data_IF_957880367571
#
_entry.id   IF_957880367571
#
_cell.length_a   1.000
_cell.length_b   1.000
_cell.length_c   1.000
_cell.angle_alpha   90.00
_cell.angle_beta   90.00
_cell.angle_gamma   90.00
#
_symmetry.space_group_name_H-M   'P 1'
#
loop_
_entity.id
_entity.type
_entity.pdbx_description
1 polymer ?
#
# COMPACT_ATOMS: atom_id res chain seq x y z
N UNK A 1 2.37 -20.95 -2.21
CA UNK A 1 2.37 -20.00 -1.37
C UNK A 1 1.52 -18.90 -1.77
N UNK A 2 0.79 -18.45 -0.83
CA UNK A 2 -0.47 -17.33 -1.74
C UNK A 2 0.21 -16.16 -0.76
N UNK A 3 0.99 -14.77 -1.59
CA UNK A 3 1.34 -13.98 -1.22
C UNK A 3 0.16 -12.32 -1.54
N UNK A 4 0.08 -11.69 -0.32
CA UNK A 4 -0.47 -10.30 -0.49
C UNK A 4 0.43 -9.61 -0.78
N UNK A 5 0.63 -8.60 -1.05
CA UNK A 5 1.88 -7.29 -1.51
C UNK A 5 1.07 -6.03 -1.86
N UNK A 6 1.23 -5.11 -0.89
CA UNK A 6 0.77 -4.09 -0.63
C UNK A 6 1.69 -2.90 -0.75
N UNK A 7 1.34 -1.89 -0.95
CA UNK A 7 2.36 -0.33 -1.34
C UNK A 7 1.33 0.37 -1.51
N UNK A 8 1.62 1.73 -1.36
CA UNK A 8 1.28 2.65 -1.88
C UNK A 8 1.55 3.93 -3.23
N UNK A 9 2.99 2.76 -3.37
CA UNK A 9 3.59 3.32 -5.33
C UNK A 9 3.18 2.07 -6.05
N UNK A 10 2.70 2.76 -7.23
CA UNK A 10 2.74 1.78 -8.38
C UNK A 10 4.40 1.04 -8.27
N UNK A 11 4.62 -0.18 -8.04
CA UNK A 11 5.63 -1.22 -8.07
C UNK A 11 6.24 -1.09 -10.01
N UNK A 12 5.73 -1.46 -10.54
CA UNK A 12 5.59 -1.55 -12.44
C UNK A 12 6.12 -0.68 -12.66
N UNK A 13 5.98 0.81 -12.49
CA UNK A 13 6.84 2.33 -12.70
C UNK A 13 7.74 2.76 -11.73
N UNK A 14 8.81 1.89 -11.28
CA UNK A 14 9.69 2.36 -10.60
C UNK A 14 10.62 3.67 -11.17
N UNK A 15 10.29 4.58 -10.77
CA UNK A 15 11.06 6.03 -11.21
C UNK A 15 11.76 6.96 -9.89
N UNK A 16 12.05 5.71 -8.64
CA UNK A 16 12.50 6.91 -7.71
C UNK A 16 13.23 5.13 -6.71
N UNK A 17 14.40 5.62 -6.00
CA UNK A 17 14.72 4.40 -5.17
C UNK A 17 13.91 3.58 -4.22
N UNK A 18 12.54 3.90 -3.69
CA UNK A 18 11.96 3.33 -2.96
C UNK A 18 10.97 2.82 -3.87
N UNK A 19 10.35 3.26 -4.94
CA UNK A 19 9.86 2.54 -5.97
C UNK A 19 10.74 1.05 -6.57
N UNK A 20 12.43 1.55 -6.82
CA UNK A 20 12.94 -0.04 -7.22
C UNK A 20 12.98 -1.02 -6.59
N UNK A 21 13.29 -0.73 -5.00
CA UNK A 21 13.21 -2.03 -3.86
C UNK A 21 11.54 -2.77 -4.09
N UNK A 22 10.26 -1.81 -4.21
CA UNK A 22 9.08 -2.87 -3.80
C UNK A 22 9.07 -3.47 -5.45
N UNK A 23 9.42 -3.14 -6.52
CA UNK A 23 9.28 -3.26 -7.57
C UNK A 23 10.37 -4.97 -8.11
N UNK A 24 11.97 -4.97 -7.32
CA UNK A 24 12.51 -6.20 -6.79
C UNK A 24 11.64 -7.20 -5.95
N UNK A 25 11.51 -6.58 -4.99
CA UNK A 25 10.41 -7.80 -4.08
C UNK A 25 8.78 -8.24 -5.12
N UNK A 26 7.91 -7.21 -5.48
CA UNK A 26 7.17 -7.93 -6.51
C UNK A 26 7.44 -8.66 -7.63
N UNK A 27 8.94 -8.29 -8.12
CA UNK A 27 9.40 -9.36 -9.01
C UNK A 27 9.74 -10.66 -9.03
N UNK A 28 10.25 -10.64 -7.53
CA UNK A 28 10.49 -11.66 -6.83
C UNK A 28 10.13 -12.70 -6.45
N UNK A 29 8.49 -12.33 -5.80
CA UNK A 29 7.50 -12.67 -5.57
C UNK A 29 6.80 -13.10 -6.32
N UNK A 30 6.41 -12.13 -7.51
CA UNK A 30 5.25 -13.22 -8.42
C UNK A 30 6.13 -14.07 -9.56
N UNK A 31 7.56 -14.49 -9.61
CA UNK A 31 8.24 -15.41 -10.13
C UNK A 31 8.05 -16.69 -8.87
N UNK A 32 7.58 -16.92 -7.82
CA UNK A 32 7.81 -17.98 -6.67
C UNK A 32 6.35 -18.22 -5.83
N UNK A 33 5.74 -17.22 -6.26
CA UNK A 33 4.01 -17.23 -5.38
C UNK A 33 3.31 -17.11 -5.94
N UNK A 34 1.77 -17.21 -5.40
CA UNK A 34 0.17 -16.73 -6.63
C UNK A 34 0.51 -15.48 -5.94
N UNK A 35 0.82 -14.28 -6.62
CA UNK A 35 0.74 -12.90 -5.47
C UNK A 35 -0.36 -12.01 -6.21
N UNK A 36 -1.08 -11.73 -5.41
CA UNK A 36 -1.79 -10.55 -5.21
C UNK A 36 -1.43 -9.33 -4.99
N UNK A 37 -1.84 -8.28 -5.80
CA UNK A 37 -1.29 -6.74 -5.45
C UNK A 37 -1.89 -5.77 -5.48
N UNK A 38 -1.59 -5.27 -4.08
CA UNK A 38 -2.97 -4.01 -3.71
C UNK A 38 -2.21 -2.90 -3.52
N UNK A 39 -2.64 -2.34 -4.43
CA UNK A 39 -1.70 -1.01 -5.01
C UNK A 39 -2.96 0.31 -4.07
N UNK A 40 -2.69 1.35 -3.45
CA UNK A 40 -3.25 2.30 -3.23
C UNK A 40 -2.13 3.66 -3.15
N UNK A 41 -2.54 3.70 -5.11
CA UNK A 41 -1.46 4.93 -5.30
C UNK A 41 -1.70 6.10 -5.26
N UNK A 42 -1.01 6.92 -4.29
CA UNK A 42 -0.85 8.31 -4.33
C UNK A 42 -0.70 9.15 -5.72
N UNK A 43 -1.55 9.30 -6.47
CA UNK A 43 -1.27 10.00 -7.64
C UNK A 43 -1.49 12.18 -7.88
N UNK A 44 -0.60 12.81 -8.15
CA UNK A 44 -0.90 14.03 -8.38
C UNK A 44 -1.15 14.09 -9.70
N UNK A 45 -0.48 13.63 -11.11
CA UNK A 45 -1.46 13.35 -12.06
C UNK A 45 -2.00 12.37 -12.85
N UNK A 46 -2.90 11.99 -13.74
CA UNK A 46 -3.27 10.74 -14.43
C UNK A 46 -2.06 10.15 -14.88
N UNK A 47 -1.46 8.96 -14.32
CA UNK A 47 -1.03 8.21 -14.94
C UNK A 47 -1.32 7.09 -15.64
N UNK A 48 -1.45 6.52 -16.84
CA UNK A 48 -1.81 5.45 -17.61
C UNK A 48 -0.90 4.33 -17.72
N UNK A 49 -1.07 3.71 -17.01
CA UNK A 49 0.20 2.00 -17.24
C UNK A 49 -1.24 1.28 -16.83
N UNK A 50 -1.55 0.08 -17.84
CA UNK A 50 -2.34 -1.31 -17.63
C UNK A 50 -1.38 -1.63 -16.60
N UNK A 51 -2.40 -1.80 -15.02
CA UNK A 51 -2.14 -2.72 -13.51
C UNK A 51 -1.95 -3.87 -14.34
N UNK A 52 -0.47 -4.78 -13.80
CA UNK A 52 -0.93 -6.50 -13.91
C UNK A 52 -2.18 -6.77 -13.45
N UNK A 53 -2.71 -8.48 -14.29
CA UNK A 53 -4.20 -8.63 -13.93
C UNK A 53 -4.26 -8.62 -13.07
N UNK A 54 -3.53 -8.93 -12.19
CA UNK A 54 -3.29 -9.88 -10.48
C UNK A 54 -3.43 -8.59 -9.61
N UNK A 55 -3.65 -7.24 -10.04
CA UNK A 55 -3.52 -6.04 -9.17
C UNK A 55 -5.37 -5.68 -8.71
N UNK A 56 -5.55 -5.21 -7.44
CA UNK A 56 -6.38 -4.49 -6.74
C UNK A 56 -5.82 -2.96 -7.02
N UNK A 57 -6.02 -1.95 -7.44
CA UNK A 57 -5.79 -0.55 -7.54
C UNK A 57 -7.02 0.04 -6.85
N UNK A 58 -6.64 0.85 -6.12
CA UNK A 58 -7.16 1.93 -5.13
C UNK A 58 -6.80 3.68 -5.28
N UNK A 59 -7.48 3.90 -5.86
CA UNK A 59 -6.52 5.36 -6.30
C UNK A 59 -6.85 5.97 -4.94
N UNK A 60 -5.69 7.44 -4.39
CA UNK A 60 -5.63 7.43 -3.23
C UNK A 60 -4.72 9.04 -3.17
N UNK A 61 -5.88 9.85 -4.02
CA UNK A 61 -5.68 11.43 -4.07
C UNK A 61 -4.84 12.66 -3.28
N UNK A 62 -3.68 13.14 -3.29
CA UNK A 62 -3.92 13.90 -2.05
C UNK A 62 -4.53 14.96 -1.90
N UNK A 63 -5.22 15.74 -0.90
CA UNK A 63 -5.91 16.77 -1.01
C UNK A 63 -5.14 17.89 -1.63
N UNK A 64 -5.68 18.44 -2.00
CA UNK A 64 -5.28 19.81 -2.58
C UNK A 64 -5.51 20.74 -2.24
N UNK A 65 -6.65 21.13 -1.54
CA UNK A 65 -7.10 22.17 -0.62
C UNK A 65 -5.65 22.44 0.31
N UNK A 66 -4.80 23.52 0.85
CA UNK A 66 -4.24 23.82 1.73
C UNK A 66 -4.34 23.42 3.15
N UNK A 67 -5.84 23.78 3.28
CA UNK A 67 -6.28 23.41 4.99
C UNK A 67 -6.39 22.08 5.49
N UNK A 68 -6.40 21.04 4.07
CA UNK A 68 -7.02 19.82 4.33
C UNK A 68 -5.43 19.45 4.39
N UNK A 69 -4.56 19.48 3.66
CA UNK A 69 -3.07 19.25 3.88
C UNK A 69 -2.17 19.73 5.35
N UNK A 70 -2.75 20.75 5.83
CA UNK A 70 -2.39 21.10 7.21
C UNK A 70 -3.10 19.95 8.25
N UNK A 71 -4.54 20.27 8.02
CA UNK A 71 -4.95 19.29 8.98
C UNK A 71 -4.36 17.67 8.98
N UNK A 72 -4.17 17.07 7.64
CA UNK A 72 -3.51 15.81 7.78
C UNK A 72 -2.13 15.78 8.33
N UNK A 73 -1.12 16.86 8.21
CA UNK A 73 -0.05 17.12 8.36
C UNK A 73 0.42 16.88 10.16
N UNK A 74 -0.74 17.53 10.54
CA UNK A 74 -0.85 17.62 11.97
C UNK A 74 -1.37 16.35 12.60
N UNK A 75 -2.39 15.77 12.04
CA UNK A 75 -2.86 14.35 12.13
C UNK A 75 -1.96 13.33 12.34
N UNK A 76 -1.14 13.38 11.44
CA UNK A 76 0.01 12.67 11.36
C UNK A 76 0.95 12.65 11.96
N UNK A 77 1.56 14.23 12.41
CA UNK A 77 2.58 14.23 13.54
C UNK A 77 2.07 13.69 14.86
N UNK A 78 0.63 14.38 15.56
CA UNK A 78 0.30 13.33 16.59
C UNK A 78 -0.29 12.28 16.55
N UNK A 79 -0.25 11.41 15.63
CA UNK A 79 -0.30 10.11 15.68
C UNK A 79 0.87 9.32 15.05
N UNK A 80 2.21 9.75 15.14
CA UNK A 80 3.22 9.40 14.88
C UNK A 80 3.39 8.65 13.29
N UNK A 81 2.72 9.25 12.75
CA UNK A 81 2.19 8.61 11.31
C UNK A 81 3.42 9.37 10.24
N UNK A 82 3.67 9.36 9.09
CA UNK A 82 3.79 9.51 8.13
C UNK A 82 2.87 10.51 7.06
N UNK A 83 2.47 11.30 6.73
CA UNK A 83 1.32 12.15 5.80
C UNK A 83 1.01 11.28 5.50
N UNK A 84 1.58 10.76 4.55
CA UNK A 84 0.85 9.82 3.50
C UNK A 84 -0.02 8.63 3.85
N UNK A 85 0.65 8.13 4.94
CA UNK A 85 -0.10 6.77 5.78
C UNK A 85 -1.46 7.57 6.44
N UNK A 86 -1.61 9.10 6.81
CA UNK A 86 -2.35 8.99 7.35
C UNK A 86 -3.60 10.02 6.34
N UNK A 87 -3.00 10.53 5.59
CA UNK A 87 -4.33 9.99 4.01
C UNK A 87 -4.63 9.31 3.57
N UNK A 88 -4.14 7.99 3.85
CA UNK A 88 -4.57 6.34 3.51
C UNK A 88 -5.46 5.89 4.48
N UNK A 89 -4.83 5.92 5.75
CA UNK A 89 -6.49 6.01 6.67
C UNK A 89 -7.28 6.62 6.71
N UNK A 90 -7.12 7.80 6.45
CA UNK A 90 -8.15 8.80 6.22
C UNK A 90 -9.46 8.14 4.89
N UNK A 91 -8.45 7.32 3.64
CA UNK A 91 -8.65 7.11 2.69
C UNK A 91 -9.83 5.87 3.01
N UNK A 92 -9.70 4.82 4.24
CA UNK A 92 -9.97 3.86 4.50
C UNK A 92 -9.32 2.62 3.65
N UNK A 93 -7.67 2.62 2.78
CA UNK A 93 -6.72 1.86 2.92
C UNK A 93 -6.90 0.88 3.82
N UNK A 94 -6.63 1.05 5.39
CA UNK A 94 -6.44 -0.09 6.29
C UNK A 94 -7.75 -1.15 6.57
N UNK A 95 -9.07 -0.46 6.06
CA UNK A 95 -9.86 -1.39 6.49
C UNK A 95 -10.45 -2.20 5.43
N UNK A 96 -9.77 -1.39 3.69
CA UNK A 96 -9.70 -2.04 2.77
C UNK A 96 -8.75 -3.56 2.32
N UNK A 97 -7.45 -3.18 3.18
CA UNK A 97 -6.42 -3.69 3.45
C UNK A 97 -6.71 -5.38 4.05
N UNK A 98 -7.45 -4.84 5.18
CA UNK A 98 -7.93 -5.69 5.97
C UNK A 98 -8.98 -6.81 5.60
N UNK A 99 -9.69 -5.97 5.10
CA UNK A 99 -11.04 -6.93 4.03
C UNK A 99 -10.60 -7.53 2.99
N UNK A 100 -9.36 -7.24 2.39
CA UNK A 100 -8.43 -8.08 1.25
C UNK A 100 -7.88 -9.43 1.97
N UNK A 101 -7.31 -8.98 3.06
CA UNK A 101 -6.73 -10.20 3.77
C UNK A 101 -7.20 -11.27 3.90
N UNK A 102 -8.86 -10.79 4.74
CA UNK A 102 -9.53 -11.83 5.32
C UNK A 102 -10.25 -12.53 4.20
N UNK A 103 -10.25 -11.87 2.74
CA UNK A 103 -11.06 -12.46 1.52
C UNK A 103 -10.02 -13.20 1.23
N UNK A 104 -8.96 -12.88 0.65
CA UNK A 104 -7.68 -13.80 0.21
C UNK A 104 -7.42 -14.82 0.87
N UNK A 105 -6.97 -14.47 2.31
CA UNK A 105 -6.03 -15.32 3.72
C UNK A 105 -5.15 -16.13 3.05
N UNK A 106 -4.15 -14.95 2.12
CA UNK A 106 -2.73 -14.88 2.23
C UNK A 106 -2.08 -15.88 3.01
N UNK A 107 -1.08 -16.82 3.07
CA UNK A 107 -0.10 -17.66 3.64
C UNK A 107 0.97 -16.11 4.62
N UNK A 108 1.08 -15.16 3.58
CA UNK A 108 2.31 -14.07 3.43
C UNK A 108 1.57 -12.58 3.36
N UNK A 109 1.92 -11.90 3.80
CA UNK A 109 1.57 -10.26 3.41
C UNK A 109 3.02 -9.84 3.68
N UNK A 110 3.35 -8.49 2.37
CA UNK A 110 4.65 -7.89 2.18
C UNK A 110 3.62 -6.67 2.43
N UNK A 111 4.15 -5.25 3.22
CA UNK A 111 4.24 -4.26 2.87
C UNK A 111 5.31 -3.82 2.50
N UNK A 112 4.81 -2.78 1.25
CA UNK A 112 5.93 -2.03 1.00
C UNK A 112 5.80 -0.75 1.37
N UNK A 113 6.57 0.22 0.76
CA UNK A 113 6.46 1.58 0.71
C UNK A 113 5.09 2.27 0.94
N UNK A 114 4.80 3.50 1.84
CA UNK A 114 5.09 3.46 2.86
C UNK A 114 4.27 3.34 3.78
N UNK A 115 3.87 1.62 3.26
CA UNK A 115 2.42 1.03 4.44
C UNK A 115 2.85 -0.02 5.14
N UNK A 116 4.04 0.43 5.81
CA UNK A 116 5.14 -0.60 6.85
C UNK A 116 4.79 0.07 8.36
N UNK A 117 4.67 -0.56 9.52
CA UNK A 117 4.21 0.36 10.89
C UNK A 117 2.89 0.83 10.94
N UNK A 118 2.80 1.44 10.16
CA UNK A 118 1.05 1.86 10.08
C UNK A 118 0.30 1.41 10.05
N UNK A 119 0.35 0.18 8.64
CA UNK A 119 -0.77 -0.39 8.69
C UNK A 119 -0.14 -1.78 9.27
N UNK A 120 0.70 -2.24 10.21
CA UNK A 120 0.75 -3.77 10.54
C UNK A 120 -0.53 -4.27 11.76
N UNK A 121 -1.22 -3.03 12.45
CA UNK A 121 -2.52 -3.06 13.44
C UNK A 121 -3.70 -3.95 12.33
N UNK A 122 -4.01 -3.55 10.58
CA UNK A 122 -5.03 -3.81 10.19
C UNK A 122 -4.69 -5.13 9.89
N UNK A 123 -3.55 -5.79 9.53
CA UNK A 123 -3.10 -7.19 9.07
C UNK A 123 -2.73 -7.92 9.95
N UNK A 124 -2.00 -7.47 10.87
CA UNK A 124 -1.23 -8.74 11.80
C UNK A 124 -2.63 -9.61 12.43
N UNK A 125 -3.64 -9.28 12.57
CA UNK A 125 -4.81 -10.32 13.24
C UNK A 125 -4.94 -11.17 11.78
N UNK A 126 -4.78 -11.18 10.79
CA UNK A 126 -5.23 -11.75 9.43
C UNK A 126 -4.21 -12.80 8.96
N UNK A 127 -3.47 -13.00 9.47
CA UNK A 127 -2.18 -13.44 8.56
C UNK A 127 -0.44 -14.57 9.52
N UNK A 128 -0.60 -15.34 9.26
CA UNK A 128 0.39 -16.79 9.79
C UNK A 128 1.79 -16.15 9.78
N UNK A 129 2.17 -15.16 8.58
CA UNK A 129 3.28 -14.61 8.32
C UNK A 129 3.30 -13.25 7.72
N UNK A 130 4.20 -12.08 8.37
CA UNK A 130 4.00 -10.30 8.09
C UNK A 130 5.89 -10.47 8.18
N UNK A 131 5.64 -9.37 6.92
CA UNK A 131 6.88 -9.09 6.31
C UNK A 131 6.97 -7.45 6.19
N UNK A 132 7.54 -6.64 6.30
CA UNK A 132 7.90 -5.20 6.70
C UNK A 132 9.12 -4.54 6.19
#
# INVERSE_FOLDING_TARGET
MKVVFATADLPWEAVSGAKLRDLGIYRALDAQADLELVCFPIWSQPQEPTPPNVARVFPSPMPRHPLRRVAIRSAATVRGRQVFQENLARLGAMERLAGIVRETRPDVVVLGHPLYDGFLPAVRPHVGRLIV
#
